data_IF_297980117388
#
_entry.id   IF_297980117388
#
_cell.length_a   1.000
_cell.length_b   1.000
_cell.length_c   1.000
_cell.angle_alpha   90.00
_cell.angle_beta   90.00
_cell.angle_gamma   90.00
#
_symmetry.space_group_name_H-M   'P 1'
#
loop_
_entity.id
_entity.type
_entity.pdbx_description
1 polymer ?
#
# COMPACT_ATOMS: atom_id res chain seq x y z
N UNK A 1 8.95 -10.38 -3.87
CA UNK A 1 9.24 -11.02 -2.80
C UNK A 1 9.43 -12.07 -2.99
N UNK A 2 10.23 -12.82 -1.75
CA UNK A 2 11.33 -13.73 -1.55
C UNK A 2 10.98 -14.60 -0.45
N UNK A 3 11.03 -15.78 0.00
CA UNK A 3 11.58 -16.62 1.27
C UNK A 3 10.60 -17.47 1.91
N UNK A 4 10.94 -18.13 3.05
CA UNK A 4 10.00 -18.66 3.52
C UNK A 4 8.41 -18.85 3.56
N UNK A 5 8.06 -17.36 3.90
CA UNK A 5 7.08 -16.69 3.62
C UNK A 5 5.62 -16.71 2.49
N UNK A 6 6.30 -16.65 1.26
CA UNK A 6 6.01 -16.66 0.10
C UNK A 6 6.33 -18.71 -0.35
N UNK A 7 6.84 -19.15 -0.08
CA UNK A 7 6.40 -21.11 -0.14
C UNK A 7 5.44 -21.05 0.56
N UNK A 8 5.10 -20.94 1.55
CA UNK A 8 3.91 -20.95 3.12
C UNK A 8 2.93 -20.83 1.93
N UNK A 9 3.10 -19.64 1.28
CA UNK A 9 1.74 -18.99 0.63
C UNK A 9 1.58 -19.90 -0.31
N UNK A 10 2.46 -20.48 -1.25
CA UNK A 10 2.85 -21.18 -2.41
C UNK A 10 2.09 -22.20 -2.13
N UNK A 11 2.50 -22.85 -1.30
CA UNK A 11 1.85 -24.82 -0.81
C UNK A 11 0.58 -24.28 0.37
N UNK A 12 -0.05 -23.11 0.44
CA UNK A 12 -1.20 -23.39 0.34
C UNK A 12 -2.27 -22.51 -0.64
N UNK A 13 -1.75 -21.69 -1.69
CA UNK A 13 -2.44 -21.95 -3.19
C UNK A 13 -2.57 -22.99 -3.56
N UNK A 14 -1.32 -24.33 -3.63
CA UNK A 14 -1.34 -25.54 -4.26
C UNK A 14 -2.53 -25.95 -3.61
N UNK A 15 -2.37 -25.70 -2.02
CA UNK A 15 -3.36 -27.17 -1.35
C UNK A 15 -4.94 -26.25 -1.46
N UNK A 16 -4.99 -25.50 -1.68
CA UNK A 16 -6.85 -24.61 -2.36
C UNK A 16 -7.00 -24.79 -3.80
N UNK A 17 -5.97 -25.47 -4.69
CA UNK A 17 -6.22 -25.59 -5.98
C UNK A 17 -6.26 -24.26 -6.77
N UNK A 18 -5.07 -23.29 -6.52
CA UNK A 18 -5.01 -22.27 -7.09
C UNK A 18 -3.65 -21.98 -7.50
N UNK A 19 -2.88 -23.57 -7.52
CA UNK A 19 -1.62 -23.42 -8.29
C UNK A 19 -1.15 -24.74 -8.22
N UNK A 20 -0.64 -25.00 -9.22
CA UNK A 20 0.09 -26.79 -9.27
C UNK A 20 1.65 -26.35 -8.62
N UNK A 21 2.12 -27.76 -8.32
CA UNK A 21 3.49 -28.08 -7.87
C UNK A 21 4.80 -27.55 -9.07
N UNK A 22 3.88 -27.96 -10.00
CA UNK A 22 4.83 -27.33 -11.58
C UNK A 22 5.27 -25.93 -11.60
N UNK A 23 3.79 -25.04 -11.03
CA UNK A 23 3.96 -23.83 -11.31
C UNK A 23 5.01 -22.85 -10.41
N UNK A 24 4.80 -23.98 -8.89
CA UNK A 24 6.08 -23.70 -7.82
C UNK A 24 7.34 -23.96 -8.21
N UNK A 25 7.37 -25.15 -8.58
CA UNK A 25 8.76 -25.04 -8.90
C UNK A 25 9.50 -24.36 -10.39
N UNK A 26 8.69 -23.37 -10.73
CA UNK A 26 9.28 -22.50 -11.84
C UNK A 26 10.04 -21.49 -11.01
N UNK A 27 9.40 -20.93 -9.62
CA UNK A 27 9.94 -20.19 -8.62
C UNK A 27 9.54 -20.14 -7.16
N UNK A 28 10.73 -21.02 -6.65
CA UNK A 28 9.48 -21.56 -4.90
C UNK A 28 9.80 -20.91 -4.18
N UNK A 29 9.21 -20.51 -3.32
CA UNK A 29 9.13 -19.16 -2.44
C UNK A 29 9.74 -17.76 -3.22
N UNK A 30 9.30 -17.52 -4.24
CA UNK A 30 9.24 -16.19 -5.22
C UNK A 30 8.21 -16.23 -5.51
N UNK A 31 7.57 -14.80 -5.24
CA UNK A 31 6.40 -14.32 -5.37
C UNK A 31 6.22 -13.35 -6.86
N UNK A 32 6.33 -14.19 -7.73
CA UNK A 32 6.51 -13.94 -9.12
C UNK A 32 4.34 -13.54 -9.69
N UNK A 33 4.62 -13.60 -11.07
CA UNK A 33 3.77 -13.26 -11.42
C UNK A 33 2.52 -14.12 -11.59
N UNK A 34 3.16 -15.54 -11.89
CA UNK A 34 2.12 -16.89 -11.57
C UNK A 34 1.88 -17.04 -9.76
N UNK A 35 2.36 -16.38 -8.96
CA UNK A 35 1.56 -16.46 -7.41
C UNK A 35 1.09 -15.45 -7.26
N UNK A 36 1.29 -14.37 -8.43
CA UNK A 36 -0.02 -13.05 -8.03
C UNK A 36 -1.08 -13.11 -7.87
N UNK A 37 -1.37 -13.81 -9.57
CA UNK A 37 -2.24 -14.51 -10.55
C UNK A 37 -3.36 -15.33 -9.34
N UNK A 38 -2.36 -16.25 -8.98
CA UNK A 38 -3.26 -17.49 -8.18
C UNK A 38 -3.80 -16.66 -6.45
N UNK A 39 -3.15 -16.00 -6.51
CA UNK A 39 -3.15 -15.28 -5.48
C UNK A 39 -4.94 -14.35 -5.54
N UNK A 40 -4.81 -13.57 -6.66
CA UNK A 40 -5.57 -12.96 -7.18
C UNK A 40 -7.26 -13.58 -7.64
N UNK A 41 -6.65 -14.72 -8.09
CA UNK A 41 -7.92 -15.91 -8.65
C UNK A 41 -8.55 -16.21 -7.29
N UNK A 42 -8.14 -16.68 -5.92
CA UNK A 42 -8.75 -17.44 -4.69
C UNK A 42 -9.09 -15.86 -4.20
N UNK A 43 -8.81 -14.33 -4.35
CA UNK A 43 -9.15 -13.19 -3.44
C UNK A 43 -10.76 -13.02 -4.44
N UNK A 44 -10.86 -13.55 -5.51
CA UNK A 44 -11.72 -13.52 -6.25
C UNK A 44 -12.23 -13.91 -5.99
N UNK A 45 -12.79 -15.87 -6.03
CA UNK A 45 -13.60 -16.67 -5.15
C UNK A 45 -13.89 -16.64 -4.10
N UNK A 46 -13.48 -15.92 -3.32
CA UNK A 46 -13.65 -15.40 -1.96
C UNK A 46 -14.16 -14.25 -1.96
N UNK A 47 -14.53 -13.34 -2.59
CA UNK A 47 -15.23 -12.16 -2.68
C UNK A 47 -14.50 -11.01 -1.87
N UNK A 48 -12.96 -11.51 -1.84
CA UNK A 48 -12.25 -10.13 -1.33
C UNK A 48 -11.80 -9.01 -2.68
N UNK A 49 -12.36 -8.10 -2.65
CA UNK A 49 -12.11 -7.12 -3.36
C UNK A 49 -10.99 -6.24 -2.67
N UNK A 50 -9.95 -5.65 -3.03
CA UNK A 50 -9.37 -5.76 -4.92
C UNK A 50 -8.93 -7.46 -5.22
N UNK A 51 -8.91 -7.78 -6.03
CA UNK A 51 -8.84 -9.35 -6.87
C UNK A 51 -7.26 -8.82 -6.89
N UNK A 52 -6.19 -8.08 -6.64
CA UNK A 52 -5.37 -7.84 -7.34
C UNK A 52 -3.94 -8.71 -7.54
N UNK A 53 -4.05 -10.15 -6.90
CA UNK A 53 -3.29 -10.58 -6.29
C UNK A 53 -2.02 -10.28 -5.08
N UNK A 54 -2.90 -8.98 -3.97
CA UNK A 54 -1.83 -8.94 -3.35
C UNK A 54 -2.27 -9.97 -1.77
N UNK A 55 -1.24 -10.33 -1.37
CA UNK A 55 -1.18 -11.18 -0.25
C UNK A 55 -0.73 -10.17 0.90
N UNK A 56 -1.78 -9.52 1.64
CA UNK A 56 -2.66 -8.69 2.38
C UNK A 56 -2.60 -9.53 3.58
N UNK A 57 -3.44 -8.66 4.57
CA UNK A 57 -4.13 -9.25 6.10
C UNK A 57 -5.56 -9.70 5.63
N UNK A 58 -6.24 -9.27 4.77
CA UNK A 58 -7.23 -9.50 4.18
C UNK A 58 -7.28 -10.90 4.07
N UNK A 59 -6.58 -11.26 2.85
CA UNK A 59 -6.13 -12.35 2.02
C UNK A 59 -6.04 -12.97 3.08
N UNK A 60 -4.95 -13.33 3.77
CA UNK A 60 -3.97 -13.70 4.85
C UNK A 60 -5.25 -14.87 5.44
N UNK A 61 -5.97 -13.71 6.12
CA UNK A 61 -7.14 -14.37 7.01
C UNK A 61 -8.04 -15.19 6.56
N UNK A 62 -8.63 -14.90 5.04
CA UNK A 62 -9.16 -15.81 4.27
C UNK A 62 -8.48 -17.09 3.86
N UNK A 63 -7.62 -17.12 3.78
CA UNK A 63 -6.68 -18.40 3.05
C UNK A 63 -6.31 -19.33 4.59
N UNK A 64 -6.62 -18.48 5.63
CA UNK A 64 -6.30 -19.27 6.76
C UNK A 64 -7.99 -19.96 7.09
N UNK A 65 -9.00 -19.53 7.13
CA UNK A 65 -10.16 -19.62 6.64
C UNK A 65 -10.26 -20.90 6.00
N UNK A 66 -10.19 -20.51 4.87
CA UNK A 66 -9.90 -21.71 3.69
C UNK A 66 -9.32 -22.75 4.02
N UNK A 67 -8.08 -22.71 4.55
CA UNK A 67 -7.32 -23.95 4.65
C UNK A 67 -7.95 -24.16 6.18
N UNK A 68 -8.15 -24.14 6.83
CA UNK A 68 -8.93 -24.29 8.57
C UNK A 68 -10.61 -24.89 8.50
N UNK A 69 -11.39 -24.82 7.40
CA UNK A 69 -12.48 -24.98 6.97
C UNK A 69 -12.72 -25.90 5.92
N UNK A 70 -12.12 -27.41 6.38
CA UNK A 70 -13.13 -27.95 5.59
C UNK A 70 -14.24 -28.75 6.61
N UNK A 71 -15.34 -27.92 6.26
CA UNK A 71 -16.57 -28.60 6.52
C UNK A 71 -17.83 -26.89 6.69
N UNK A 72 -18.40 -27.28 5.35
CA UNK A 72 -19.70 -26.20 5.44
C UNK A 72 -19.88 -25.23 4.83
N UNK A 73 -21.02 -24.87 3.71
CA UNK A 73 -21.70 -23.75 3.13
C UNK A 73 -22.59 -22.51 4.09
N UNK A 74 -22.15 -21.22 3.81
CA UNK A 74 -23.29 -20.72 3.50
C UNK A 74 -22.74 -18.94 3.97
N UNK A 75 -23.49 -18.22 2.63
CA UNK A 75 -23.11 -16.79 2.52
C UNK A 75 -24.51 -16.31 3.09
N UNK A 76 -25.17 -15.86 4.19
CA UNK A 76 -25.40 -14.24 3.81
C UNK A 76 -24.75 -13.23 5.01
N UNK A 77 -24.13 -12.32 4.75
CA UNK A 77 -24.95 -10.60 4.86
C UNK A 77 -25.34 -10.08 6.11
N UNK A 78 -24.28 -8.98 5.87
CA UNK A 78 -24.66 -8.60 7.76
C UNK A 78 -23.51 -7.35 7.99
N UNK A 79 -24.02 -6.27 7.37
CA UNK A 79 -23.49 -4.72 8.44
C UNK A 79 -23.72 -4.92 9.66
N UNK A 80 -22.60 -5.11 10.84
CA UNK A 80 -21.99 -4.96 11.76
C UNK A 80 -21.07 -5.07 11.96
N UNK A 81 -20.76 -3.79 13.25
CA UNK A 81 -19.90 -2.46 13.28
C UNK A 81 -18.49 -3.69 13.54
N UNK A 82 -17.34 -3.28 12.99
CA UNK A 82 -16.00 -3.32 13.19
C UNK A 82 -15.56 -2.71 13.80
N UNK A 83 -15.57 -2.39 15.21
CA UNK A 83 -14.24 -1.71 16.07
C UNK A 83 -13.27 -1.35 15.25
N UNK A 84 -12.92 0.09 15.00
CA UNK A 84 -11.57 0.90 14.72
C UNK A 84 -10.34 0.28 15.13
N UNK A 85 -9.05 0.77 14.55
CA UNK A 85 -8.25 -0.19 14.70
C UNK A 85 -7.62 1.04 16.18
N UNK A 86 -7.42 -0.72 16.68
CA UNK A 86 -6.81 -0.39 18.37
C UNK A 86 -6.13 0.65 18.60
N UNK A 87 -6.02 1.49 19.37
CA UNK A 87 -5.15 2.54 19.83
C UNK A 87 -3.56 2.21 19.73
N UNK A 88 -2.99 3.25 19.24
CA UNK A 88 -1.92 3.48 18.60
C UNK A 88 -0.81 3.18 20.38
N UNK A 89 -0.06 2.43 20.05
CA UNK A 89 0.77 2.10 20.75
C UNK A 89 1.74 3.46 21.44
N UNK A 90 2.42 3.34 22.89
CA UNK A 90 3.14 4.42 23.29
C UNK A 90 3.99 5.22 21.94
N UNK A 91 4.82 4.37 21.21
CA UNK A 91 5.92 4.37 20.16
C UNK A 91 4.90 5.46 18.83
N UNK A 92 3.94 4.22 18.33
CA UNK A 92 3.11 5.37 17.67
C UNK A 92 2.28 6.22 18.12
N UNK A 93 2.06 7.07 19.30
CA UNK A 93 1.19 7.88 19.37
C UNK A 93 2.48 9.07 19.30
N UNK A 94 3.64 8.52 19.56
CA UNK A 94 4.37 9.46 19.58
C UNK A 94 4.77 10.04 18.00
N UNK A 95 4.93 9.09 17.31
CA UNK A 95 5.12 8.98 15.87
C UNK A 95 4.21 9.84 15.07
N UNK A 96 2.86 9.86 15.47
CA UNK A 96 1.77 10.37 15.26
C UNK A 96 1.78 12.02 15.05
N UNK A 97 1.99 12.30 16.55
CA UNK A 97 2.36 13.34 16.71
C UNK A 97 2.73 14.22 16.03
N UNK A 98 4.53 13.36 15.61
CA UNK A 98 5.71 13.94 15.04
C UNK A 98 5.21 14.26 13.63
N UNK A 99 4.69 13.38 13.21
CA UNK A 99 3.68 13.41 12.11
C UNK A 99 2.90 14.89 11.79
N UNK A 100 1.90 14.76 12.45
CA UNK A 100 1.25 16.20 12.64
C UNK A 100 2.09 17.77 12.79
N UNK A 101 3.38 17.74 13.43
CA UNK A 101 4.11 18.86 13.60
C UNK A 101 4.87 18.85 12.25
N UNK A 102 5.14 17.70 11.28
CA UNK A 102 5.42 17.47 9.84
C UNK A 102 4.65 18.37 8.88
N UNK A 103 2.98 17.67 9.55
CA UNK A 103 2.28 18.02 8.35
C UNK A 103 0.97 19.64 8.69
N UNK A 104 1.30 20.14 9.38
CA UNK A 104 1.07 21.62 10.38
C UNK A 104 0.91 22.41 8.80
N UNK A 105 -0.08 23.49 8.98
CA UNK A 105 -0.85 24.38 8.01
C UNK A 105 -0.77 23.53 6.33
N UNK A 106 -0.91 22.34 6.28
CA UNK A 106 -0.87 21.39 5.37
C UNK A 106 -2.17 20.95 4.88
N UNK A 107 -2.76 20.67 3.68
CA UNK A 107 -3.91 19.63 2.97
C UNK A 107 -3.87 18.45 3.85
N UNK A 108 -2.95 18.03 4.55
CA UNK A 108 -2.59 16.96 5.20
C UNK A 108 -2.36 16.99 7.15
N UNK A 109 -3.09 17.93 7.26
CA UNK A 109 -2.68 18.08 8.76
C UNK A 109 -3.72 17.61 9.10
N UNK A 110 -3.08 16.75 10.84
CA UNK A 110 -4.11 16.48 11.46
C UNK A 110 -4.22 14.10 11.19
N UNK A 111 -3.69 13.81 10.09
CA UNK A 111 -3.37 12.70 9.49
C UNK A 111 -2.32 11.80 9.96
N UNK A 112 -1.58 12.30 11.06
CA UNK A 112 -0.51 11.74 11.59
C UNK A 112 -0.62 10.61 12.02
N UNK A 113 -1.81 9.69 12.75
CA UNK A 113 -2.49 8.48 13.00
C UNK A 113 -2.60 7.34 12.32
N UNK A 114 -3.13 8.25 10.82
CA UNK A 114 -3.65 7.43 9.93
C UNK A 114 -2.39 7.05 8.86
N UNK A 115 -1.36 8.02 8.93
CA UNK A 115 -0.14 7.61 8.27
C UNK A 115 0.56 6.51 8.94
N UNK A 116 0.50 6.57 10.41
CA UNK A 116 1.33 5.75 10.89
C UNK A 116 0.30 4.23 10.85
N UNK A 117 -0.84 3.92 10.80
CA UNK A 117 -1.50 2.84 10.66
C UNK A 117 -1.52 2.52 8.62
N UNK A 118 -1.27 3.34 7.79
CA UNK A 118 -0.98 2.76 6.81
C UNK A 118 0.39 2.58 6.54
N UNK A 119 1.16 3.24 6.91
CA UNK A 119 2.82 2.28 7.15
C UNK A 119 2.60 0.90 7.50
N UNK A 120 2.03 0.99 8.94
CA UNK A 120 1.90 -0.74 9.23
C UNK A 120 0.95 -1.40 8.46
N UNK A 121 0.07 -0.83 8.11
CA UNK A 121 -1.01 -1.85 7.29
C UNK A 121 -0.31 -2.26 5.57
N UNK A 122 0.52 -1.63 5.07
CA UNK A 122 1.19 -1.69 3.40
C UNK A 122 3.14 -2.30 4.08
N UNK A 123 3.44 -1.76 5.36
CA UNK A 123 4.61 -2.67 5.57
C UNK A 123 5.27 -1.39 4.70
N UNK A 124 5.27 -0.02 4.18
CA UNK A 124 5.92 1.00 3.89
C UNK A 124 6.34 2.24 5.09
N UNK A 125 7.54 2.39 5.01
CA UNK A 125 7.79 3.48 5.70
C UNK A 125 7.41 4.68 5.88
N UNK A 126 6.85 5.45 7.00
CA UNK A 126 5.95 7.39 6.56
C UNK A 126 6.93 8.00 6.09
N UNK A 127 8.12 7.75 6.54
CA UNK A 127 9.44 8.94 6.08
C UNK A 127 8.91 8.37 4.13
N UNK A 128 9.01 7.71 3.82
CA UNK A 128 8.74 7.41 2.18
C UNK A 128 7.83 8.04 1.34
N UNK A 129 6.71 7.66 2.27
CA UNK A 129 4.80 8.38 1.95
C UNK A 129 5.52 9.72 2.43
N UNK A 130 5.74 10.30 3.42
CA UNK A 130 6.03 11.98 3.57
C UNK A 130 6.66 12.51 2.72
N UNK A 131 7.76 11.91 2.27
CA UNK A 131 8.97 12.35 1.03
C UNK A 131 8.27 12.35 -0.38
N UNK A 132 7.10 11.73 -0.66
CA UNK A 132 6.70 11.56 -1.58
C UNK A 132 5.18 12.60 -1.45
N UNK A 133 4.81 12.29 -0.56
CA UNK A 133 3.59 13.55 -0.87
C UNK A 133 3.81 14.90 -0.22
N UNK A 134 5.70 15.39 -0.03
CA UNK A 134 6.08 16.21 -0.62
C UNK A 134 6.16 16.96 -1.74
N UNK A 135 6.98 15.44 -2.86
CA UNK A 135 7.34 15.92 -4.09
C UNK A 135 5.93 15.69 -5.23
N UNK A 136 5.26 14.84 -5.14
CA UNK A 136 4.11 14.93 -5.63
C UNK A 136 3.12 15.98 -5.63
N UNK A 137 2.93 16.39 -4.31
CA UNK A 137 1.67 17.55 -4.26
C UNK A 137 1.87 18.60 -3.28
N UNK A 138 3.36 18.79 -2.66
CA UNK A 138 3.49 19.25 -1.68
C UNK A 138 2.47 19.43 -0.46
N UNK A 139 2.51 18.47 -0.13
CA UNK A 139 1.79 17.99 1.27
C UNK A 139 0.15 18.63 0.98
N UNK A 140 -0.58 18.33 -0.06
CA UNK A 140 -2.11 19.31 -0.65
C UNK A 140 -1.79 20.89 0.12
N UNK A 141 -1.02 21.53 -0.23
CA UNK A 141 -1.05 22.97 0.27
C UNK A 141 -1.58 23.69 -0.85
N UNK A 142 -1.32 23.83 -2.09
CA UNK A 142 -1.97 23.84 -3.66
C UNK A 142 -2.22 23.39 -4.44
N UNK A 143 -3.00 23.67 -5.65
CA UNK A 143 -3.08 22.91 -6.54
C UNK A 143 -4.02 21.77 -6.84
N UNK A 144 -4.42 21.26 -7.98
CA UNK A 144 -5.79 19.99 -8.18
C UNK A 144 -5.29 19.21 -6.97
N UNK A 145 -4.17 18.52 -6.51
CA UNK A 145 -4.14 17.64 -5.35
C UNK A 145 -5.58 17.86 -3.89
N UNK A 146 -5.58 19.32 -3.66
CA UNK A 146 -6.15 20.00 -2.49
C UNK A 146 -8.06 19.41 -3.20
N UNK A 147 -8.05 19.74 -4.30
CA UNK A 147 -9.48 19.55 -4.53
C UNK A 147 -10.07 18.08 -5.25
N UNK A 148 -8.75 17.24 -4.91
CA UNK A 148 -9.24 15.74 -5.38
C UNK A 148 -8.89 14.93 -4.22
N UNK A 149 -8.61 15.40 -3.43
CA UNK A 149 -8.30 14.77 -2.32
C UNK A 149 -6.82 13.72 -2.32
N UNK A 150 -5.70 13.93 -3.06
CA UNK A 150 -4.91 13.44 -3.81
C UNK A 150 -3.65 13.48 -3.60
N UNK A 151 -3.35 13.13 -2.07
CA UNK A 151 -1.72 13.25 -1.43
C UNK A 151 -0.55 13.20 -2.67
N UNK A 152 -0.85 11.69 -3.53
CA UNK A 152 0.15 11.58 -4.27
C UNK A 152 0.12 12.11 -5.60
N UNK A 153 -1.08 12.83 -5.88
CA UNK A 153 -0.94 13.44 -7.34
C UNK A 153 -1.05 12.33 -8.52
N UNK A 154 -1.88 11.35 -7.78
CA UNK A 154 -2.32 9.75 -8.35
C UNK A 154 -3.10 10.04 -10.16
N UNK A 155 -2.71 10.18 -11.43
CA UNK A 155 -3.68 9.83 -12.53
C UNK A 155 -4.69 8.78 -11.72
N UNK A 156 -5.72 8.65 -12.63
CA UNK A 156 -6.81 8.02 -12.51
C UNK A 156 -6.88 6.62 -13.39
N UNK A 157 -6.73 5.40 -12.79
CA UNK A 157 -6.40 4.38 -13.32
C UNK A 157 -8.10 3.84 -12.86
N UNK A 158 -8.04 2.31 -13.38
CA UNK A 158 -9.15 2.04 -12.78
C UNK A 158 -9.14 1.31 -10.77
N UNK A 159 -7.85 0.86 -11.16
CA UNK A 159 -7.53 0.39 -9.58
C UNK A 159 -8.20 1.62 -8.15
N UNK A 160 -7.72 2.78 -8.62
CA UNK A 160 -8.16 3.82 -7.70
C UNK A 160 -9.92 3.67 -7.22
N UNK A 161 -10.55 3.23 -7.60
CA UNK A 161 -11.84 2.78 -7.66
C UNK A 161 -11.80 2.24 -6.06
N UNK A 162 -11.19 0.97 -5.83
CA UNK A 162 -11.08 0.37 -4.79
C UNK A 162 -11.38 0.76 -2.94
N UNK A 163 -10.58 1.99 -3.34
CA UNK A 163 -10.48 3.39 -2.43
C UNK A 163 -11.31 4.67 -2.50
N UNK A 164 -12.72 4.31 -3.65
CA UNK A 164 -13.44 5.16 -3.60
C UNK A 164 -13.23 6.22 -5.02
N UNK A 165 -11.94 6.59 -5.45
CA UNK A 165 -11.27 7.03 -6.05
C UNK A 165 -12.55 7.08 -7.52
N UNK A 166 -12.77 8.43 -8.29
CA UNK A 166 -13.30 8.94 -9.48
C UNK A 166 -11.98 9.55 -10.35
N UNK A 167 -12.51 9.28 -11.70
CA UNK A 167 -11.37 10.10 -12.64
C UNK A 167 -11.88 11.58 -12.69
N UNK A 168 -11.38 12.32 -12.04
CA UNK A 168 -11.35 14.22 -12.29
C UNK A 168 -10.28 14.56 -13.29
N UNK A 169 -10.63 14.38 -14.85
CA UNK A 169 -9.89 15.12 -15.74
C UNK A 169 -8.67 13.53 -15.92
N UNK A 170 -7.34 14.15 -16.14
CA UNK A 170 -6.37 12.71 -15.88
C UNK A 170 -6.07 12.02 -14.39
N UNK A 171 -6.83 12.76 -13.67
CA UNK A 171 -6.06 12.46 -12.09
C UNK A 171 -7.39 11.84 -11.42
N UNK A 172 -7.16 11.35 -10.13
CA UNK A 172 -7.86 10.61 -9.54
C UNK A 172 -8.25 11.70 -8.14
N UNK A 173 -9.56 11.35 -8.12
CA UNK A 173 -10.07 12.18 -6.86
C UNK A 173 -10.66 11.20 -6.25
N UNK A 174 -10.38 11.29 -4.66
CA UNK A 174 -11.00 10.58 -3.47
C UNK A 174 -11.95 10.89 -2.62
N UNK A 175 -12.26 10.28 -2.17
CA UNK A 175 -13.65 10.40 -1.09
C UNK A 175 -13.35 11.68 -0.15
N UNK A 176 -12.19 11.46 0.33
CA UNK A 176 -11.65 12.40 1.35
C UNK A 176 -9.61 11.87 1.58
N UNK A 177 -8.67 12.76 1.91
CA UNK A 177 -7.49 12.76 2.15
C UNK A 177 -7.23 11.18 2.48
N UNK A 178 -7.84 10.61 3.57
CA UNK A 178 -7.23 8.77 4.21
C UNK A 178 -8.12 7.85 2.90
N UNK A 179 -8.48 8.22 2.04
CA UNK A 179 -8.68 7.45 0.99
C UNK A 179 -7.04 7.59 -0.06
N UNK A 180 -7.04 8.89 -0.53
CA UNK A 180 -6.04 9.14 -0.77
C UNK A 180 -4.66 8.82 -0.48
N UNK A 181 -4.33 8.81 1.05
CA UNK A 181 -3.39 8.71 1.86
C UNK A 181 -3.08 7.11 1.51
N UNK A 182 -3.95 6.41 2.08
CA UNK A 182 -4.41 4.73 1.54
C UNK A 182 -4.32 4.24 0.22
N UNK A 183 -4.80 4.66 -0.23
CA UNK A 183 -4.36 4.30 -2.38
C UNK A 183 -2.78 4.49 -2.57
N UNK A 184 -2.35 4.99 -2.10
CA UNK A 184 -0.81 5.88 -2.21
C UNK A 184 0.38 4.66 -1.44
N UNK A 185 -0.24 4.71 -0.14
CA UNK A 185 0.46 3.39 0.47
C UNK A 185 -0.16 2.19 -0.26
N UNK A 186 -0.96 1.77 -0.59
CA UNK A 186 -0.86 0.79 -1.50
C UNK A 186 -0.33 0.71 -2.36
N UNK A 187 -0.44 1.72 -3.30
CA UNK A 187 1.09 1.57 -4.57
C UNK A 187 2.15 1.18 -4.68
N UNK A 188 2.82 2.15 -3.19
CA UNK A 188 4.10 2.36 -2.78
C UNK A 188 4.49 0.59 -2.52
N UNK A 189 3.80 0.21 -1.72
CA UNK A 189 3.30 -1.81 -1.75
C UNK A 189 3.90 -2.45 -2.70
N UNK A 190 2.26 -2.33 -3.49
CA UNK A 190 2.34 -3.17 -4.66
C UNK A 190 3.40 -3.00 -5.33
N UNK A 191 3.96 -1.46 -6.09
CA UNK A 191 4.55 -1.25 -7.27
C UNK A 191 6.23 -1.28 -7.30
N UNK A 192 6.28 -1.17 -5.94
CA UNK A 192 7.84 -0.89 -5.33
C UNK A 192 8.59 -1.85 -4.13
N UNK A 193 7.67 -2.43 -2.87
CA UNK A 193 7.53 -3.39 -2.25
C UNK A 193 9.41 -3.93 -2.07
N UNK A 194 9.61 -4.68 -3.79
CA UNK A 194 11.10 -5.24 -3.68
C UNK A 194 12.19 -3.84 -3.56
N UNK A 195 11.84 -2.96 -3.72
CA UNK A 195 12.98 -2.07 -2.94
C UNK A 195 12.79 -1.43 -1.51
N UNK A 196 11.48 -1.23 -1.52
CA UNK A 196 11.56 -1.08 -0.07
C UNK A 196 12.43 -1.84 0.89
N UNK A 197 12.13 -3.17 0.61
CA UNK A 197 12.29 -4.42 1.69
C UNK A 197 14.39 -4.27 1.61
N UNK A 198 15.03 -4.13 0.51
CA UNK A 198 15.95 -3.92 -0.01
C UNK A 198 16.87 -2.70 0.73
N UNK A 199 15.66 -1.53 1.09
CA UNK A 199 16.21 -0.07 1.40
C UNK A 199 16.96 0.55 -0.08
N UNK A 200 16.48 0.19 -1.37
CA UNK A 200 16.99 0.89 -2.09
C UNK A 200 15.96 1.68 -2.98
N UNK A 201 15.61 2.79 -1.86
CA UNK A 201 14.81 3.98 -2.71
C UNK A 201 15.68 4.62 -3.91
N UNK A 202 16.67 4.40 -4.15
CA UNK A 202 17.84 5.09 -5.46
C UNK A 202 16.41 4.65 -6.37
N UNK A 203 16.60 2.81 -6.42
CA UNK A 203 15.78 2.14 -7.63
C UNK A 203 14.68 2.33 -7.44
N UNK A 204 13.96 2.41 -6.64
CA UNK A 204 12.54 2.95 -6.16
C UNK A 204 12.07 4.55 -7.01
N UNK A 205 12.97 5.31 -6.57
CA UNK A 205 12.33 6.53 -7.74
C UNK A 205 12.86 6.38 -8.85
N UNK A 206 14.03 5.66 -9.29
CA UNK A 206 14.38 5.59 -10.85
C UNK A 206 13.22 5.15 -11.38
N UNK A 207 12.32 3.75 -10.88
CA UNK A 207 11.29 3.13 -11.48
C UNK A 207 10.35 4.27 -11.45
N UNK A 208 9.58 4.91 -10.47
CA UNK A 208 8.62 5.78 -10.03
C UNK A 208 8.90 7.08 -10.92
N UNK A 209 10.27 7.82 -11.20
CA UNK A 209 10.73 9.20 -12.20
C UNK A 209 12.04 8.53 -13.05
N UNK A 210 11.41 8.09 -14.00
CA UNK A 210 12.70 7.60 -14.62
C UNK A 210 13.35 9.11 -14.98
N UNK A 211 14.81 8.56 -15.05
CA UNK A 211 15.78 9.99 -15.25
C UNK A 211 15.81 10.69 -16.24
N UNK A 212 15.11 9.77 -17.83
CA UNK A 212 14.85 10.00 -18.87
C UNK A 212 14.05 11.17 -19.23
N UNK A 213 12.93 11.00 -18.45
CA UNK A 213 12.05 12.11 -18.29
C UNK A 213 11.68 13.05 -17.74
N UNK A 214 12.40 13.06 -16.55
CA UNK A 214 12.65 14.31 -15.49
C UNK A 214 14.16 14.83 -15.14
N UNK A 215 14.34 16.08 -14.81
CA UNK A 215 15.74 16.45 -14.17
C UNK A 215 16.02 16.24 -12.99
N UNK A 216 16.16 14.52 -13.00
CA UNK A 216 16.25 13.41 -12.45
C UNK A 216 16.99 13.38 -11.07
N UNK A 217 18.28 13.66 -11.35
CA UNK A 217 19.18 14.05 -10.11
C UNK A 217 18.57 14.81 -8.99
N UNK A 218 17.76 16.10 -9.24
CA UNK A 218 16.98 16.65 -8.60
C UNK A 218 16.17 15.88 -7.59
N UNK A 219 15.17 15.51 -8.45
CA UNK A 219 14.26 14.67 -8.06
C UNK A 219 14.54 13.82 -7.09
N UNK A 220 15.67 13.14 -7.00
CA UNK A 220 15.94 11.26 -6.06
C UNK A 220 16.46 12.26 -5.34
N UNK A 221 17.88 13.12 -5.49
CA UNK A 221 18.31 13.46 -4.64
C UNK A 221 17.04 14.65 -3.48
N UNK A 222 16.12 15.09 -3.40
CA UNK A 222 15.21 16.16 -2.75
C UNK A 222 14.59 14.81 -2.25
N UNK A 223 14.05 13.58 -2.59
CA UNK A 223 13.29 12.90 -2.04
C UNK A 223 14.06 12.00 -0.77
N UNK A 224 15.72 11.52 -1.24
CA UNK A 224 16.19 11.37 0.30
C UNK A 224 16.59 11.78 1.09
N UNK A 225 16.74 12.92 0.67
CA UNK A 225 17.31 13.83 1.51
C UNK A 225 15.60 14.07 2.41
N UNK A 226 14.63 14.41 2.24
CA UNK A 226 13.28 14.31 3.30
C UNK A 226 13.16 13.18 3.45
N UNK A 227 13.55 12.03 2.86
CA UNK A 227 13.32 10.53 4.04
C UNK A 227 14.10 10.74 4.86
N UNK A 228 15.62 11.07 4.78
CA UNK A 228 16.50 11.20 6.05
C UNK A 228 15.90 12.24 7.48
N UNK A 229 15.46 13.43 6.87
CA UNK A 229 14.93 14.59 7.34
C UNK A 229 13.66 13.95 8.14
N UNK A 230 12.72 13.01 7.48
CA UNK A 230 11.31 13.17 8.21
C UNK A 230 12.10 11.76 9.22
N UNK A 231 12.38 10.77 9.06
CA UNK A 231 13.05 9.65 9.81
C UNK A 231 13.64 10.06 10.91
N UNK A 232 14.38 10.97 10.60
CA UNK A 232 14.64 11.71 11.98
C UNK A 232 13.95 12.62 12.88
N UNK A 233 12.51 13.47 12.17
CA UNK A 233 11.85 13.96 12.89
C UNK A 233 10.67 13.08 13.24
N UNK A 234 10.42 11.80 13.25
CA UNK A 234 9.95 11.04 13.44
C UNK A 234 10.06 10.57 14.28
N UNK A 235 11.25 9.97 14.65
CA UNK A 235 11.38 8.94 16.13
C UNK A 235 11.69 7.49 15.93
#
# INVERSE_FOLDING_TARGET
MEGPEVRKLQDALVKLGYMTQAQVNTGPGIFGPKTEAAVAKFQKDQGISPNSGIYGPRTRAAMTEALGGQGGTQKPGGAGPVTGPTAPTGSDATKAANIDKILKGTGLEGQGAHIVAMSKKYNVPPELALAMFRKEASFMTAGSAVKNNNPGNLRFAEWERQFGGQPNGNFAKFPNAKQGIEAYFSLLNSGYRSFIGRGDYQGLINKYAPPTENDSKQYHQQVLDWMKEYKTKIG
#
